data_IF_638662180403
#
_entry.id   IF_638662180403
#
_cell.length_a   1.000
_cell.length_b   1.000
_cell.length_c   1.000
_cell.angle_alpha   90.00
_cell.angle_beta   90.00
_cell.angle_gamma   90.00
#
_symmetry.space_group_name_H-M   'P 1'
#
loop_
_entity.id
_entity.type
_entity.pdbx_description
1 polymer ?
#
# COMPACT_ATOMS: atom_id res chain seq x y z
N UNK A 1 37.60 -24.60 15.02
CA UNK A 1 35.96 -24.13 14.47
C UNK A 1 35.75 -23.82 12.92
N UNK A 2 35.78 -24.71 12.05
CA UNK A 2 35.90 -23.85 11.00
C UNK A 2 34.55 -24.24 9.89
N UNK A 3 33.04 -23.88 10.53
CA UNK A 3 32.42 -24.20 9.88
C UNK A 3 31.51 -22.95 9.18
N UNK A 4 30.65 -22.94 8.02
CA UNK A 4 29.91 -21.74 7.17
C UNK A 4 29.30 -21.27 8.24
N UNK A 5 28.60 -19.63 8.73
CA UNK A 5 27.69 -19.41 9.26
C UNK A 5 25.96 -19.41 8.49
N UNK A 6 26.13 -20.27 7.40
CA UNK A 6 25.04 -20.72 6.74
C UNK A 6 24.57 -21.31 7.65
N UNK A 7 22.88 -22.06 7.65
CA UNK A 7 22.62 -22.29 8.82
C UNK A 7 21.96 -24.02 8.39
N UNK A 8 22.41 -23.96 6.96
CA UNK A 8 22.07 -25.54 6.11
C UNK A 8 23.25 -25.48 5.42
N UNK A 9 24.22 -25.09 5.61
CA UNK A 9 25.26 -25.68 4.64
C UNK A 9 26.26 -26.78 5.38
N UNK A 10 25.54 -27.92 4.19
CA UNK A 10 26.20 -28.96 4.46
C UNK A 10 28.08 -29.23 4.39
N UNK A 11 28.56 -28.06 3.48
CA UNK A 11 29.90 -28.19 3.46
C UNK A 11 30.66 -28.01 4.09
N UNK A 12 31.81 -28.35 5.05
CA UNK A 12 32.63 -27.61 5.99
C UNK A 12 34.02 -27.23 5.23
N UNK A 13 33.57 -26.33 4.53
CA UNK A 13 34.51 -26.09 3.74
C UNK A 13 35.35 -24.74 4.67
N UNK A 14 36.73 -24.92 4.44
CA UNK A 14 37.12 -23.45 5.45
C UNK A 14 36.50 -22.26 5.28
N UNK A 15 36.53 -21.23 5.52
CA UNK A 15 36.20 -19.75 5.48
C UNK A 15 36.86 -19.23 4.50
N UNK A 16 36.54 -18.64 3.59
CA UNK A 16 37.05 -17.75 2.33
C UNK A 16 36.72 -16.62 2.19
N UNK A 17 35.23 -16.26 2.38
CA UNK A 17 34.26 -14.94 2.28
C UNK A 17 33.89 -14.54 3.66
N UNK A 18 34.54 -14.23 4.44
CA UNK A 18 34.83 -13.45 5.91
C UNK A 18 34.10 -15.26 6.83
N UNK A 19 33.24 -15.09 7.51
CA UNK A 19 32.50 -16.16 7.68
C UNK A 19 31.55 -17.46 7.04
N UNK A 20 31.73 -17.07 5.27
CA UNK A 20 30.30 -18.09 4.40
C UNK A 20 32.21 -18.91 3.48
N UNK A 21 31.21 -20.09 2.69
CA UNK A 21 32.12 -20.64 2.12
C UNK A 21 32.00 -20.17 0.57
N UNK A 22 32.79 -20.61 -0.20
CA UNK A 22 32.40 -20.62 -1.98
C UNK A 22 31.23 -20.77 -2.16
N UNK A 23 30.39 -21.96 -1.71
CA UNK A 23 29.16 -21.48 -2.66
C UNK A 23 28.01 -20.87 -1.98
N UNK A 24 28.34 -20.43 -0.40
CA UNK A 24 27.51 -19.31 0.19
C UNK A 24 27.96 -17.95 -0.24
N UNK A 25 28.94 -17.90 -0.43
CA UNK A 25 29.81 -16.30 -1.17
C UNK A 25 28.99 -15.59 -1.36
N UNK A 26 27.81 -15.19 -2.09
CA UNK A 26 27.11 -14.64 -2.36
C UNK A 26 26.61 -14.08 -0.88
N UNK A 27 26.01 -14.58 0.00
CA UNK A 27 25.51 -13.62 1.16
C UNK A 27 26.55 -12.77 1.77
N UNK A 28 27.43 -13.01 1.46
CA UNK A 28 28.49 -11.81 2.10
C UNK A 28 28.54 -11.03 1.11
N UNK A 29 28.74 -11.20 -0.38
CA UNK A 29 29.09 -10.30 -1.53
C UNK A 29 27.72 -9.73 -1.68
N UNK A 30 26.89 -9.94 -1.48
CA UNK A 30 25.50 -9.11 -1.86
C UNK A 30 24.70 -8.70 -0.88
N UNK A 31 24.25 -7.40 -1.07
CA UNK A 31 23.30 -7.14 0.01
C UNK A 31 22.19 -6.19 -0.71
N UNK A 32 20.81 -6.53 -0.58
CA UNK A 32 19.38 -5.74 -1.11
C UNK A 32 19.54 -6.16 -2.71
N UNK A 33 20.49 -7.31 -2.90
CA UNK A 33 20.41 -7.43 -4.61
C UNK A 33 21.38 -6.80 -4.97
N UNK A 34 22.38 -6.16 -4.16
CA UNK A 34 23.19 -5.17 -5.44
C UNK A 34 24.69 -5.20 -4.13
N UNK A 35 25.96 -5.54 -4.93
CA UNK A 35 27.61 -5.72 -4.67
C UNK A 35 27.64 -5.20 -3.25
N UNK A 36 28.17 -5.51 -2.16
CA UNK A 36 28.71 -4.49 -0.97
C UNK A 36 30.21 -4.64 -1.77
N UNK A 37 30.20 -3.07 -1.63
CA UNK A 37 31.09 -2.57 -1.79
C UNK A 37 32.77 -2.45 -1.58
N UNK A 38 32.04 -3.11 0.33
CA UNK A 38 33.19 -3.62 1.12
C UNK A 38 33.36 -4.65 1.53
N UNK A 39 32.27 -5.50 0.61
CA UNK A 39 32.97 -7.00 0.76
C UNK A 39 33.27 -7.79 -0.81
N UNK A 40 34.02 -6.13 -1.53
CA UNK A 40 34.10 -6.79 -2.97
C UNK A 40 35.21 -7.14 -2.85
N UNK A 41 36.11 -8.04 -3.89
CA UNK A 41 36.68 -9.13 -4.49
C UNK A 41 37.67 -8.59 -5.66
N UNK A 42 37.18 -7.96 -6.27
CA UNK A 42 38.01 -7.72 -7.61
C UNK A 42 37.79 -9.63 -8.64
N UNK A 43 37.49 -10.62 -8.20
CA UNK A 43 37.44 -11.54 -8.84
C UNK A 43 35.95 -11.88 -9.99
N UNK A 44 35.94 -11.64 -11.04
CA UNK A 44 34.57 -11.36 -11.49
C UNK A 44 34.00 -12.73 -11.81
N UNK A 45 34.49 -13.83 -11.12
CA UNK A 45 34.23 -15.27 -11.16
C UNK A 45 33.04 -15.13 -9.33
N UNK A 46 33.25 -14.49 -9.08
CA UNK A 46 32.49 -14.17 -7.74
C UNK A 46 30.76 -13.73 -7.64
N UNK A 47 31.16 -13.19 -9.14
CA UNK A 47 29.56 -12.38 -9.51
C UNK A 47 28.81 -12.82 -10.21
N UNK A 48 27.78 -12.69 -10.06
CA UNK A 48 26.63 -13.01 -11.15
C UNK A 48 26.53 -11.55 -12.46
N UNK A 49 26.28 -11.86 -13.41
CA UNK A 49 25.96 -10.47 -14.53
C UNK A 49 24.78 -10.19 -13.77
N UNK A 50 24.12 -10.91 -13.06
CA UNK A 50 22.72 -9.30 -12.86
C UNK A 50 23.34 -8.94 -11.52
N UNK A 51 23.97 -9.49 -10.74
CA UNK A 51 24.03 -8.66 -9.49
C UNK A 51 24.95 -7.82 -10.10
N UNK A 52 26.16 -7.52 -11.22
CA UNK A 52 26.84 -6.23 -11.66
C UNK A 52 25.95 -5.49 -12.18
N UNK A 53 25.28 -5.59 -13.12
CA UNK A 53 24.04 -4.87 -13.57
C UNK A 53 23.11 -3.97 -12.31
N UNK A 54 22.33 -4.64 -11.17
CA UNK A 54 22.08 -4.03 -10.83
C UNK A 54 22.64 -3.27 -9.55
N UNK A 55 24.05 -3.26 -9.96
CA UNK A 55 25.12 -2.18 -8.57
C UNK A 55 25.64 -1.32 -9.48
N UNK A 56 26.03 -1.47 -10.89
CA UNK A 56 26.10 -0.09 -11.56
C UNK A 56 25.64 0.85 -11.02
N UNK A 57 26.13 2.18 -11.18
CA UNK A 57 25.47 3.66 -10.95
C UNK A 57 24.39 3.83 -12.44
N UNK A 58 25.03 3.55 -13.72
CA UNK A 58 24.25 3.60 -14.41
C UNK A 58 23.49 2.60 -15.29
N UNK A 59 22.34 2.33 -16.19
CA UNK A 59 22.36 1.50 -17.00
C UNK A 59 22.82 1.46 -17.76
N UNK A 60 23.99 -0.20 -17.50
CA UNK A 60 24.48 -0.51 -18.86
C UNK A 60 24.10 -1.90 -19.45
N UNK A 61 24.35 -1.87 -20.73
CA UNK A 61 24.47 -3.14 -21.54
C UNK A 61 25.69 -3.62 -22.26
N UNK A 62 25.57 -5.32 -21.94
CA UNK A 62 26.80 -5.63 -22.76
C UNK A 62 27.49 -7.20 -22.23
N UNK A 63 28.82 -7.56 -22.45
CA UNK A 63 29.28 -8.89 -21.77
C UNK A 63 29.47 -8.44 -20.35
N UNK A 64 29.24 -9.75 -19.89
CA UNK A 64 29.38 -9.49 -18.40
C UNK A 64 30.95 -9.36 -17.74
N UNK A 65 32.16 -9.29 -18.84
CA UNK A 65 33.65 -8.96 -18.34
C UNK A 65 33.66 -7.25 -19.00
N UNK A 66 32.63 -6.61 -19.70
CA UNK A 66 32.54 -5.25 -19.89
C UNK A 66 31.96 -4.61 -18.95
N UNK A 67 30.38 -4.51 -18.05
CA UNK A 67 30.40 -4.67 -16.87
C UNK A 67 30.77 -4.54 -15.96
N UNK A 68 31.92 -5.88 -15.48
CA UNK A 68 32.25 -6.26 -14.54
C UNK A 68 33.80 -4.68 -14.68
N UNK A 69 34.45 -4.66 -15.74
CA UNK A 69 35.39 -3.53 -15.85
C UNK A 69 34.47 -2.05 -14.86
N UNK A 70 33.55 -1.85 -15.85
CA UNK A 70 33.39 -0.44 -15.81
C UNK A 70 32.68 -0.41 -14.22
N UNK A 71 31.97 -1.11 -13.44
CA UNK A 71 32.04 -2.20 -11.84
C UNK A 71 33.42 -1.76 -11.06
N UNK A 72 34.62 -1.98 -11.54
CA UNK A 72 35.43 -2.09 -10.80
C UNK A 72 36.06 -0.68 -10.88
N UNK A 73 35.95 -0.05 -12.11
CA UNK A 73 36.77 1.34 -12.11
C UNK A 73 35.69 1.86 -10.93
N UNK A 74 34.01 1.94 -10.82
CA UNK A 74 33.12 2.88 -9.77
C UNK A 74 33.82 2.04 -8.89
N UNK A 75 33.71 0.84 -7.74
CA UNK A 75 34.89 0.35 -6.83
C UNK A 75 36.18 1.41 -6.26
N UNK A 76 36.57 1.33 -7.45
CA UNK A 76 37.98 1.78 -7.45
C UNK A 76 37.97 3.45 -6.79
N UNK A 77 36.92 4.01 -7.00
CA UNK A 77 36.78 5.45 -6.57
C UNK A 77 36.54 5.27 -5.84
N UNK A 78 35.42 4.48 -5.22
CA UNK A 78 35.20 4.53 -3.71
C UNK A 78 35.68 4.09 -2.96
N UNK A 79 37.00 3.03 -3.10
CA UNK A 79 37.81 2.47 -2.38
C UNK A 79 38.65 3.84 -1.97
N UNK A 80 38.90 4.96 -2.63
CA UNK A 80 39.61 6.30 -2.02
C UNK A 80 38.97 6.64 -0.39
N UNK A 81 37.95 6.28 -0.26
CA UNK A 81 37.14 6.45 1.42
C UNK A 81 37.06 5.76 1.74
N UNK A 82 37.47 4.35 1.65
CA UNK A 82 37.35 3.17 2.71
C UNK A 82 38.22 3.40 3.88
N UNK A 83 38.78 3.99 4.26
CA UNK A 83 39.58 4.83 5.26
C UNK A 83 38.75 6.01 6.61
N UNK A 84 37.34 6.50 5.21
CA UNK A 84 36.91 7.79 5.97
C UNK A 84 35.22 7.43 6.07
N UNK A 85 34.93 6.12 5.95
CA UNK A 85 33.63 5.32 5.94
C UNK A 85 32.80 5.43 7.44
N UNK A 86 33.62 5.85 8.52
CA UNK A 86 33.21 6.05 9.72
C UNK A 86 32.75 7.52 9.57
N UNK A 87 33.40 8.33 8.94
CA UNK A 87 33.49 9.69 8.98
C UNK A 87 31.72 10.11 8.19
N UNK A 88 32.05 9.37 7.07
CA UNK A 88 30.87 9.39 5.90
C UNK A 88 29.72 9.51 6.81
N UNK A 89 29.66 8.16 7.19
CA UNK A 89 28.71 7.64 8.20
C UNK A 89 28.31 8.65 9.10
N UNK A 90 28.93 9.51 9.84
CA UNK A 90 28.25 10.18 10.66
C UNK A 90 28.25 11.70 10.18
N UNK A 91 28.89 12.15 9.37
CA UNK A 91 28.06 13.13 8.36
C UNK A 91 26.72 12.95 7.86
N UNK A 92 26.36 11.53 7.17
CA UNK A 92 25.05 11.25 6.69
C UNK A 92 23.96 11.51 7.66
N UNK A 93 24.62 11.13 8.85
CA UNK A 93 23.45 10.99 10.00
C UNK A 93 23.39 12.62 10.39
N UNK A 94 24.05 13.39 10.45
CA UNK A 94 23.89 14.46 10.47
C UNK A 94 22.70 15.42 9.62
N UNK A 95 23.12 15.51 8.51
CA UNK A 95 22.51 15.32 7.36
C UNK A 95 20.96 14.93 7.73
N UNK A 96 20.76 13.75 7.75
CA UNK A 96 19.47 12.99 7.96
C UNK A 96 18.90 13.19 8.73
N UNK A 97 19.19 14.06 10.19
CA UNK A 97 19.05 14.82 11.64
C UNK A 97 18.66 16.09 11.44
N UNK A 98 19.09 16.43 9.83
CA UNK A 98 19.06 17.93 9.94
C UNK A 98 17.33 18.44 9.90
N UNK A 99 16.52 19.21 11.29
CA UNK A 99 15.30 19.69 10.64
C UNK A 99 15.24 20.12 9.94
N UNK A 100 14.27 19.87 8.92
CA UNK A 100 14.29 20.46 7.49
C UNK A 100 13.47 22.02 8.18
N UNK A 101 13.65 22.41 6.67
CA UNK A 101 13.29 24.09 7.33
C UNK A 101 11.98 24.85 7.76
N UNK A 102 10.91 23.98 7.76
CA UNK A 102 9.08 23.81 7.93
C UNK A 102 8.76 23.19 9.16
N UNK A 103 10.28 21.89 9.69
CA UNK A 103 9.81 21.28 10.94
C UNK A 103 9.40 22.03 11.98
N UNK A 104 9.59 23.07 12.34
CA UNK A 104 9.61 23.89 13.24
C UNK A 104 8.29 24.52 13.27
N UNK A 105 7.61 24.21 12.05
CA UNK A 105 6.10 24.67 11.90
C UNK A 105 5.24 23.59 12.03
N UNK A 106 5.33 22.79 12.47
CA UNK A 106 4.91 21.30 12.36
C UNK A 106 4.55 20.79 14.22
N UNK A 107 4.64 22.05 14.85
CA UNK A 107 4.46 21.64 16.27
C UNK A 107 5.13 20.30 17.09
N UNK A 108 5.25 20.32 18.80
CA UNK A 108 5.43 19.38 19.41
C UNK A 108 5.53 17.49 18.87
N UNK A 109 4.23 17.29 18.62
CA UNK A 109 3.69 16.09 18.24
C UNK A 109 4.66 15.34 16.47
N UNK A 110 5.02 16.45 16.27
CA UNK A 110 5.58 15.91 15.14
C UNK A 110 6.97 15.51 15.28
N UNK A 111 7.62 15.77 16.53
CA UNK A 111 8.84 14.94 16.93
C UNK A 111 8.42 14.22 17.83
N UNK A 112 7.12 14.04 18.31
CA UNK A 112 6.85 12.81 19.13
C UNK A 112 5.33 12.34 18.86
N UNK A 113 5.05 12.02 17.76
CA UNK A 113 3.65 11.22 17.75
C UNK A 113 2.88 11.11 18.89
N UNK A 114 3.74 10.32 20.31
CA UNK A 114 3.27 9.92 21.28
C UNK A 114 2.74 11.23 21.99
N UNK A 115 3.10 12.15 22.03
CA UNK A 115 2.95 13.12 22.72
C UNK A 115 1.07 13.51 22.56
N UNK A 116 0.84 13.19 21.25
CA UNK A 116 -0.76 13.68 20.51
C UNK A 116 -1.54 12.62 21.63
N UNK A 117 -2.55 13.38 21.88
CA UNK A 117 -3.79 12.82 23.05
C UNK A 117 -4.67 12.54 22.08
N UNK A 118 -4.57 12.58 20.62
CA UNK A 118 -5.42 11.62 19.52
C UNK A 118 -4.81 10.92 18.49
N UNK A 119 -5.25 9.62 18.12
CA UNK A 119 -4.44 9.13 16.98
C UNK A 119 -4.98 9.17 15.87
N UNK A 120 -6.18 9.90 15.62
CA UNK A 120 -6.61 10.26 14.47
C UNK A 120 -7.06 11.51 14.28
N UNK A 121 -7.20 11.69 12.45
CA UNK A 121 -7.51 13.09 12.09
C UNK A 121 -9.11 13.74 12.09
N UNK A 122 -9.84 14.38 12.78
CA UNK A 122 -11.57 14.96 13.10
C UNK A 122 -11.75 15.23 11.54
N UNK A 123 -11.33 15.31 10.15
CA UNK A 123 -11.50 15.25 9.11
C UNK A 123 -11.32 14.18 8.24
N UNK A 124 -10.31 14.02 7.94
CA UNK A 124 -9.84 12.61 7.01
C UNK A 124 -10.19 11.49 7.56
N UNK A 125 -10.04 11.30 9.29
CA UNK A 125 -9.94 9.99 9.53
C UNK A 125 -8.86 8.76 9.44
N UNK A 126 -7.79 9.91 9.17
CA UNK A 126 -6.54 8.86 8.91
C UNK A 126 -6.10 9.18 10.01
N UNK A 127 -5.16 8.04 10.78
CA UNK A 127 -4.50 7.99 11.72
C UNK A 127 -3.17 8.57 11.41
N UNK A 128 -2.55 8.77 12.67
CA UNK A 128 -1.17 9.69 13.08
C UNK A 128 -0.29 8.96 12.01
N UNK A 129 -0.30 7.33 11.95
CA UNK A 129 0.79 6.71 11.40
C UNK A 129 0.21 6.56 10.10
N UNK A 130 -1.00 6.54 9.23
CA UNK A 130 -1.12 6.28 8.07
C UNK A 130 -1.25 7.78 7.15
N UNK A 131 -1.00 9.40 7.77
CA UNK A 131 -0.62 10.16 7.44
C UNK A 131 0.53 10.51 6.54
N UNK A 132 0.67 11.15 5.71
CA UNK A 132 1.76 11.76 4.92
C UNK A 132 2.80 12.70 5.65
N UNK A 133 4.16 12.66 6.47
CA UNK A 133 4.20 13.47 7.23
C UNK A 133 4.43 15.08 6.92
N UNK A 134 4.81 15.05 5.26
CA UNK A 134 4.42 16.22 5.34
C UNK A 134 3.13 17.05 5.07
N UNK A 135 2.17 16.42 5.73
CA UNK A 135 0.41 17.03 5.73
C UNK A 135 0.54 17.05 7.67
N UNK A 136 1.60 16.74 8.69
CA UNK A 136 1.45 16.21 9.57
C UNK A 136 1.15 17.91 10.47
N UNK A 137 0.56 18.40 11.17
CA UNK A 137 0.46 19.41 11.86
C UNK A 137 -0.05 18.90 13.54
N UNK A 138 0.56 19.57 14.43
CA UNK A 138 0.07 19.60 15.86
C UNK A 138 0.05 20.65 16.71
N UNK A 139 -0.38 21.01 17.94
CA UNK A 139 -0.16 22.36 18.72
C UNK A 139 -0.96 21.57 19.82
N UNK A 140 -0.63 22.56 20.81
CA UNK A 140 -0.91 22.40 22.36
C UNK A 140 -1.58 23.34 22.85
N UNK A 141 -2.63 22.80 23.60
CA UNK A 141 -3.54 23.59 24.36
C UNK A 141 -3.27 24.21 25.41
N UNK A 142 -4.12 25.08 26.08
CA UNK A 142 -3.92 25.71 27.20
C UNK A 142 -4.07 24.95 28.29
N UNK A 143 -4.43 23.69 28.12
CA UNK A 143 -4.37 22.74 29.00
C UNK A 143 -2.85 21.72 29.25
N UNK A 144 -2.39 22.17 28.21
CA UNK A 144 -1.00 21.51 27.82
C UNK A 144 -0.76 20.06 26.72
N UNK A 145 -2.35 19.76 26.62
CA UNK A 145 -2.70 18.76 25.60
C UNK A 145 -2.25 19.09 24.31
N UNK A 146 -1.76 17.98 23.36
CA UNK A 146 -0.96 18.08 22.09
C UNK A 146 -2.32 17.63 21.48
N UNK A 147 -1.99 18.02 19.96
CA UNK A 147 -3.47 17.61 18.85
C UNK A 147 -2.91 17.89 17.69
N UNK A 148 -3.13 16.45 17.07
CA UNK A 148 -2.76 16.25 16.02
C UNK A 148 -3.74 16.56 14.89
N UNK A 149 -3.67 16.83 14.02
CA UNK A 149 -4.42 17.39 12.68
C UNK A 149 -3.16 17.13 11.15
N UNK A 150 -4.85 16.53 10.41
CA UNK A 150 -3.82 17.37 9.07
C UNK A 150 -3.80 18.35 8.99
N UNK A 151 -2.71 18.98 8.32
CA UNK A 151 -2.65 20.69 7.87
C UNK A 151 -4.06 20.76 7.23
N UNK A 152 -4.02 20.01 6.11
CA UNK A 152 -5.18 20.39 5.06
C UNK A 152 -6.71 20.50 5.78
N UNK A 153 -6.91 19.73 6.82
CA UNK A 153 -7.94 19.99 7.58
C UNK A 153 -8.31 20.72 8.59
N UNK A 154 -6.87 21.38 9.16
CA UNK A 154 -6.88 22.27 10.16
C UNK A 154 -7.20 23.48 9.47
N UNK A 155 -6.64 23.77 8.11
CA UNK A 155 -6.58 25.19 7.15
C UNK A 155 -8.32 25.15 6.87
N UNK A 156 -9.12 23.99 7.14
CA UNK A 156 -10.65 24.46 6.91
C UNK A 156 -11.19 24.50 8.01
N UNK A 157 -10.85 23.66 9.26
CA UNK A 157 -11.18 24.15 10.33
C UNK A 157 -11.02 26.06 10.98
N UNK A 158 -9.91 26.37 10.30
CA UNK A 158 -9.27 27.96 10.58
C UNK A 158 -10.56 28.44 9.12
N UNK A 159 -11.00 28.12 8.05
CA UNK A 159 -11.43 28.66 7.29
C UNK A 159 -13.27 29.05 7.66
N UNK A 160 -13.74 27.85 7.91
CA UNK A 160 -14.40 27.75 8.53
C UNK A 160 -15.02 28.18 10.08
N UNK A 161 -13.58 29.13 10.90
CA UNK A 161 -14.17 29.95 11.90
C UNK A 161 -14.27 28.75 12.97
N UNK A 162 -14.20 27.57 12.80
CA UNK A 162 -14.55 26.55 14.18
C UNK A 162 -13.36 26.39 15.06
N UNK A 163 -13.89 26.55 16.19
CA UNK A 163 -12.97 25.74 17.62
C UNK A 163 -12.24 24.65 16.92
N UNK A 164 -11.56 24.22 18.30
CA UNK A 164 -10.86 22.66 17.97
C UNK A 164 -12.10 21.95 18.16
N UNK A 165 -11.79 20.79 17.38
CA UNK A 165 -13.05 19.59 17.56
C UNK A 165 -13.21 19.00 19.04
N UNK A 166 -11.70 18.78 19.42
CA UNK A 166 -11.41 17.73 20.50
C UNK A 166 -12.14 18.63 21.78
N UNK A 167 -11.55 19.83 21.62
CA UNK A 167 -11.66 20.40 23.04
C UNK A 167 -12.73 21.55 23.27
N UNK A 168 -13.38 21.78 21.89
CA UNK A 168 -14.32 23.00 21.76
C UNK A 168 -13.71 24.37 22.05
N UNK A 169 -12.33 24.46 22.56
CA UNK A 169 -11.90 25.51 22.51
C UNK A 169 -11.38 26.49 21.42
N UNK A 170 -11.44 28.34 21.53
CA UNK A 170 -11.01 29.02 20.21
C UNK A 170 -8.95 28.73 20.09
N UNK A 171 -9.04 28.64 18.79
CA UNK A 171 -7.65 28.20 18.53
C UNK A 171 -7.02 29.56 18.35
N UNK A 172 -5.82 29.57 19.06
CA UNK A 172 -4.78 31.11 19.14
C UNK A 172 -4.69 31.16 18.02
N UNK A 173 -4.14 32.59 17.49
CA UNK A 173 -3.69 33.17 16.09
C UNK A 173 -2.61 33.06 16.06
N UNK A 174 -1.67 32.50 16.68
CA UNK A 174 -0.51 32.49 16.42
C UNK A 174 -0.46 30.74 15.89
N UNK A 175 -1.09 29.66 16.33
CA UNK A 175 -1.10 28.77 15.81
C UNK A 175 -1.75 28.58 14.56
N UNK A 176 -2.79 29.55 14.29
CA UNK A 176 -3.28 29.93 13.41
C UNK A 176 -2.45 30.31 12.36
N UNK A 177 -1.71 31.25 12.53
CA UNK A 177 -0.52 32.00 11.48
C UNK A 177 0.53 31.13 11.37
N UNK A 178 1.19 29.92 12.35
CA UNK A 178 2.52 28.83 12.03
C UNK A 178 1.55 27.97 11.13
N UNK A 179 -0.01 27.47 11.01
CA UNK A 179 -0.78 26.93 9.95
C UNK A 179 -0.35 27.27 8.79
N UNK A 180 -0.90 28.53 8.57
CA UNK A 180 -0.69 29.57 7.18
C UNK A 180 0.56 28.82 6.57
N UNK A 181 1.13 29.62 7.73
CA UNK A 181 3.49 29.74 6.76
C UNK A 181 3.56 28.15 6.54
N UNK A 182 3.29 27.25 7.47
CA UNK A 182 3.40 26.11 7.24
C UNK A 182 2.95 25.41 5.61
N UNK A 183 2.04 25.74 5.42
CA UNK A 183 1.07 25.29 4.19
C UNK A 183 1.14 26.19 3.52
N UNK A 184 2.08 27.43 3.22
CA UNK A 184 2.65 27.97 1.83
C UNK A 184 3.99 27.19 1.73
N UNK A 185 4.76 27.41 2.85
CA UNK A 185 6.32 26.55 2.84
C UNK A 185 6.03 25.51 1.98
N UNK A 186 5.24 24.65 2.21
CA UNK A 186 4.87 23.22 1.48
C UNK A 186 4.47 23.16 -0.08
N UNK A 187 3.68 24.36 -0.14
CA UNK A 187 3.14 24.58 -1.15
C UNK A 187 1.51 23.63 -1.41
N UNK A 188 1.18 23.93 -0.37
CA UNK A 188 -0.31 23.13 -0.24
C UNK A 188 -1.05 24.21 -1.41
N UNK A 189 -1.58 24.69 -2.68
CA UNK A 189 -2.81 24.72 -3.88
C UNK A 189 -3.67 24.67 -2.95
N UNK A 190 -4.10 25.74 -3.21
CA UNK A 190 -5.56 26.27 -2.97
C UNK A 190 -6.14 25.27 -2.24
N UNK A 191 -7.02 25.29 -0.73
CA UNK A 191 -7.07 24.74 -0.07
C UNK A 191 -9.00 24.08 -0.53
N UNK A 192 -8.85 24.51 -1.79
CA UNK A 192 -10.32 24.11 -2.46
C UNK A 192 -10.60 22.47 -2.58
N UNK A 193 -9.67 22.20 -2.50
CA UNK A 193 -9.24 20.21 -2.79
C UNK A 193 -9.02 19.54 -1.17
N UNK A 194 -9.98 19.95 -0.02
CA UNK A 194 -10.16 18.77 0.18
C UNK A 194 -11.63 18.67 0.15
N UNK A 195 -12.00 18.24 -1.05
CA UNK A 195 -13.44 18.18 -1.03
C UNK A 195 -13.83 17.29 -0.03
N UNK A 196 -14.99 17.84 0.58
CA UNK A 196 -15.99 16.65 1.76
C UNK A 196 -16.42 15.69 0.92
N UNK A 197 -16.63 15.80 -0.68
CA UNK A 197 -17.40 15.00 -1.35
C UNK A 197 -15.98 13.90 -2.10
N UNK A 198 -14.87 13.73 -1.45
CA UNK A 198 -13.71 12.71 -1.71
C UNK A 198 -13.27 12.06 -0.37
N UNK A 199 -14.81 11.18 -0.35
CA UNK A 199 -14.28 10.08 0.93
C UNK A 199 -13.02 9.71 0.41
N UNK A 200 -12.19 8.94 1.64
CA UNK A 200 -10.93 8.38 1.09
C UNK A 200 -11.57 7.20 0.13
N UNK A 201 -10.07 6.74 -0.88
CA UNK A 201 -10.28 5.42 -1.62
C UNK A 201 -10.84 4.39 -0.68
N UNK A 202 -10.20 4.12 0.35
CA UNK A 202 -10.96 3.20 1.70
C UNK A 202 -12.22 3.63 1.92
N UNK A 203 -12.50 4.60 2.23
CA UNK A 203 -14.14 4.98 2.40
C UNK A 203 -15.41 5.04 1.22
N UNK A 204 -14.92 5.60 0.04
CA UNK A 204 -15.28 5.12 -1.23
C UNK A 204 -15.68 4.04 -1.26
N UNK A 205 -14.61 2.78 -1.34
CA UNK A 205 -14.82 1.37 -1.91
C UNK A 205 -15.68 1.01 0.23
N UNK A 206 -16.15 1.34 0.74
CA UNK A 206 -15.90 0.79 1.88
C UNK A 206 -17.54 1.18 1.84
N UNK A 207 -18.10 2.66 1.74
CA UNK A 207 -19.41 2.89 1.26
C UNK A 207 -19.91 2.08 0.11
N UNK A 208 -19.43 1.73 -1.12
CA UNK A 208 -19.97 1.13 -2.30
C UNK A 208 -20.10 -0.77 -1.57
N UNK A 209 -19.43 -0.89 -0.68
CA UNK A 209 -19.20 -2.46 -0.11
C UNK A 209 -20.94 -2.39 0.64
N UNK A 210 -21.33 -1.51 1.33
CA UNK A 210 -21.99 -1.50 2.40
C UNK A 210 -23.74 -1.66 1.17
N UNK A 211 -23.61 -0.06 0.26
CA UNK A 211 -24.35 0.09 -0.67
C UNK A 211 -24.77 -1.23 -1.47
N UNK A 212 -23.94 -2.28 -2.03
CA UNK A 212 -24.11 -3.57 -2.60
C UNK A 212 -24.71 -4.53 -1.78
N UNK A 213 -24.28 -4.93 -0.59
CA UNK A 213 -24.41 -5.88 0.20
C UNK A 213 -25.54 -5.64 0.90
N UNK A 214 -26.53 -4.23 0.99
CA UNK A 214 -27.75 -3.79 1.43
C UNK A 214 -28.98 -3.90 0.60
N UNK A 215 -28.03 -3.53 -1.08
CA UNK A 215 -29.14 -4.26 -2.31
C UNK A 215 -29.30 -5.53 -2.52
N UNK A 216 -28.50 -6.00 -2.18
CA UNK A 216 -28.27 -8.21 -1.86
C UNK A 216 -29.52 -8.43 -1.16
N UNK A 217 -29.45 -7.82 0.26
CA UNK A 217 -30.50 -8.19 1.29
C UNK A 217 -31.75 -7.87 0.26
N UNK A 218 -32.02 -6.12 -0.08
CA UNK A 218 -33.14 -6.01 -0.23
C UNK A 218 -33.92 -6.95 -1.65
N UNK A 219 -33.34 -7.53 -2.17
CA UNK A 219 -33.47 -8.71 -3.27
C UNK A 219 -33.48 -10.33 -3.03
N UNK A 220 -33.85 -10.21 -1.60
CA UNK A 220 -33.96 -11.43 -0.56
C UNK A 220 -32.72 -12.61 0.03
N UNK A 221 -31.15 -11.92 -0.38
CA UNK A 221 -30.27 -12.96 0.08
C UNK A 221 -29.75 -12.21 1.12
N UNK A 222 -29.64 -13.32 2.29
CA UNK A 222 -28.90 -13.03 3.68
C UNK A 222 -27.57 -12.69 3.36
N UNK A 223 -27.11 -11.31 3.35
CA UNK A 223 -25.96 -11.02 3.29
C UNK A 223 -25.05 -10.38 3.84
N UNK A 224 -24.16 -10.71 4.57
CA UNK A 224 -23.31 -9.53 5.90
C UNK A 224 -21.77 -9.41 5.28
N UNK A 225 -21.34 -8.27 5.60
CA UNK A 225 -20.20 -7.28 4.97
C UNK A 225 -19.05 -7.67 5.24
N UNK A 226 -19.16 -8.60 6.29
CA UNK A 226 -17.81 -9.20 6.89
C UNK A 226 -17.44 -10.15 6.18
N UNK A 227 -18.51 -10.80 5.29
CA UNK A 227 -18.15 -12.30 4.78
C UNK A 227 -17.02 -11.73 3.65
N UNK A 228 -17.13 -10.34 3.55
CA UNK A 228 -16.43 -9.74 2.13
C UNK A 228 -15.10 -9.04 2.63
N UNK A 229 -15.44 -8.03 3.40
CA UNK A 229 -14.65 -7.33 4.33
C UNK A 229 -13.46 -7.68 5.19
N UNK A 230 -13.26 -9.09 5.79
CA UNK A 230 -12.37 -10.00 6.17
C UNK A 230 -11.54 -10.95 5.28
N UNK A 231 -12.04 -10.41 4.21
CA UNK A 231 -10.89 -11.60 3.17
C UNK A 231 -9.79 -10.78 2.69
N UNK A 232 -8.72 -11.48 2.85
CA UNK A 232 -7.44 -10.80 2.87
C UNK A 232 -7.08 -11.31 1.30
N UNK A 233 -6.03 -10.61 0.59
CA UNK A 233 -5.70 -10.48 -1.18
C UNK A 233 -5.72 -11.69 -1.35
N UNK A 234 -5.07 -12.60 -1.02
CA UNK A 234 -5.19 -13.57 -1.95
C UNK A 234 -6.85 -14.45 -2.22
N UNK A 235 -7.37 -14.49 -0.97
CA UNK A 235 -8.71 -14.67 -0.95
C UNK A 235 -9.85 -14.04 -2.02
N UNK A 236 -9.46 -12.50 -2.16
CA UNK A 236 -10.14 -11.60 -3.00
C UNK A 236 -9.58 -11.74 -4.43
N UNK A 237 -8.56 -12.25 -4.86
CA UNK A 237 -7.93 -13.03 -6.48
C UNK A 237 -8.58 -14.50 -6.60
N UNK A 238 -8.53 -14.84 -5.28
CA UNK A 238 -9.16 -16.08 -6.06
C UNK A 238 -10.56 -16.14 -6.34
N UNK A 239 -11.41 -15.22 -5.52
CA UNK A 239 -13.29 -14.74 -5.75
C UNK A 239 -13.28 -14.11 -6.94
N UNK A 240 -11.92 -13.88 -7.34
CA UNK A 240 -12.45 -12.99 -8.63
C UNK A 240 -12.09 -13.94 -9.75
N UNK A 241 -11.35 -14.55 -9.73
CA UNK A 241 -10.99 -16.11 -10.29
C UNK A 241 -12.59 -16.65 -10.63
N UNK A 242 -13.05 -17.46 -9.64
CA UNK A 242 -14.05 -17.80 -9.80
C UNK A 242 -15.06 -17.36 -10.08
N UNK A 243 -15.04 -16.19 -9.86
CA UNK A 243 -16.46 -15.11 -10.37
C UNK A 243 -16.23 -14.90 -12.28
N UNK A 244 -15.11 -14.82 -12.25
CA UNK A 244 -14.63 -14.89 -13.82
C UNK A 244 -15.22 -16.24 -14.65
N UNK A 245 -14.37 -17.35 -13.51
CA UNK A 245 -15.07 -18.66 -14.55
C UNK A 245 -16.42 -19.17 -14.62
N UNK A 246 -16.94 -18.90 -13.17
CA UNK A 246 -18.70 -18.82 -13.26
C UNK A 246 -19.56 -17.71 -14.65
N UNK A 247 -18.97 -16.80 -14.88
CA UNK A 247 -19.85 -15.68 -16.00
C UNK A 247 -19.34 -16.14 -17.23
N UNK A 248 -18.12 -16.31 -17.16
CA UNK A 248 -17.48 -16.80 -18.84
C UNK A 248 -17.88 -17.81 -19.29
N UNK A 249 -17.75 -18.81 -18.50
CA UNK A 249 -17.72 -20.63 -19.28
C UNK A 249 -18.59 -21.43 -18.33
N UNK A 250 -18.95 -21.27 -16.71
CA UNK A 250 -19.65 -22.41 -16.20
C UNK A 250 -21.01 -22.24 -16.22
N UNK A 251 -21.64 -21.04 -16.69
CA UNK A 251 -23.06 -20.66 -16.80
C UNK A 251 -23.25 -20.61 -18.05
N UNK A 252 -22.42 -21.06 -19.10
CA UNK A 252 -23.11 -21.08 -20.24
C UNK A 252 -24.44 -20.00 -20.71
N UNK A 253 -24.26 -18.91 -20.28
CA UNK A 253 -25.52 -17.80 -20.55
C UNK A 253 -25.11 -17.49 -21.87
N UNK A 254 -26.34 -17.45 -22.84
CA UNK A 254 -26.80 -16.55 -24.17
C UNK A 254 -25.60 -14.93 -23.98
N UNK A 255 -25.54 -14.51 -25.02
CA UNK A 255 -24.68 -13.50 -24.71
C UNK A 255 -25.90 -12.37 -24.59
N UNK A 256 -27.39 -12.84 -25.38
CA UNK A 256 -28.68 -11.99 -24.66
C UNK A 256 -29.19 -11.88 -23.26
N UNK A 257 -29.20 -12.93 -22.59
CA UNK A 257 -29.04 -13.02 -21.18
C UNK A 257 -27.84 -12.32 -20.55
N UNK A 258 -26.10 -12.62 -20.78
CA UNK A 258 -25.07 -11.72 -20.11
C UNK A 258 -25.39 -9.95 -20.91
N UNK A 259 -26.45 -10.05 -21.39
CA UNK A 259 -26.38 -8.57 -21.83
C UNK A 259 -28.36 -7.96 -21.21
N UNK A 260 -28.66 -9.05 -20.70
CA UNK A 260 -29.59 -8.65 -19.84
C UNK A 260 -29.32 -8.16 -18.39
N UNK A 261 -28.74 -9.27 -17.73
CA UNK A 261 -27.96 -9.31 -16.30
C UNK A 261 -27.21 -7.89 -16.03
N UNK A 262 -26.03 -7.67 -17.31
CA UNK A 262 -25.48 -6.62 -17.14
C UNK A 262 -25.30 -5.90 -18.10
N UNK A 263 -25.95 -4.85 -18.36
CA UNK A 263 -26.61 -3.78 -19.87
C UNK A 263 -25.31 -3.14 -19.77
N UNK A 264 -24.71 -2.41 -21.07
CA UNK A 264 -25.40 -3.12 -22.60
C UNK A 264 -24.96 -3.87 -22.83
N UNK A 265 -23.58 -4.81 -22.63
CA UNK A 265 -22.77 -5.56 -23.60
C UNK A 265 -22.76 -6.66 -22.88
N UNK A 266 -23.18 -7.06 -21.71
CA UNK A 266 -23.19 -8.11 -20.98
C UNK A 266 -21.54 -8.76 -20.65
N UNK A 267 -20.68 -7.73 -20.12
CA UNK A 267 -18.85 -7.67 -19.72
C UNK A 267 -18.93 -7.54 -18.32
N UNK A 268 -19.13 -8.73 -17.86
CA UNK A 268 -18.47 -8.63 -16.36
C UNK A 268 -17.45 -9.68 -16.01
N UNK A 269 -16.61 -9.39 -15.13
CA UNK A 269 -15.08 -10.02 -15.10
C UNK A 269 -14.33 -10.10 -15.71
N UNK A 270 -14.69 -9.23 -16.74
CA UNK A 270 -13.41 -9.12 -18.28
C UNK A 270 -11.57 -8.99 -17.91
N UNK A 271 -11.36 -8.30 -16.41
CA UNK A 271 -9.89 -8.19 -16.44
C UNK A 271 -9.24 -9.46 -16.30
N UNK A 272 -7.84 -8.97 -17.11
CA UNK A 272 -7.26 -11.08 -17.26
C UNK A 272 -6.78 -10.99 -15.68
N UNK A 273 -7.25 -12.41 -15.68
CA UNK A 273 -6.35 -12.41 -14.50
C UNK A 273 -5.45 -12.92 -14.23
N UNK A 274 -4.37 -12.47 -15.25
CA UNK A 274 -3.07 -12.45 -15.29
C UNK A 274 -2.90 -10.68 -14.01
N UNK A 275 -3.07 -9.94 -14.50
CA UNK A 275 -3.30 -8.81 -13.80
C UNK A 275 -3.94 -8.53 -12.80
N UNK A 276 -4.80 -9.08 -12.33
CA UNK A 276 -5.68 -9.38 -11.07
C UNK A 276 -4.23 -10.18 -10.04
N UNK A 277 -3.43 -10.86 -10.38
CA UNK A 277 -2.90 -11.96 -9.74
C UNK A 277 -1.68 -10.99 -9.60
N UNK A 278 -1.65 -9.38 -10.08
CA UNK A 278 -0.28 -8.51 -10.18
C UNK A 278 -0.62 -7.44 -8.85
N UNK A 279 -2.07 -7.20 -8.48
CA UNK A 279 -2.66 -6.47 -7.99
C UNK A 279 -2.07 -6.84 -6.61
N UNK A 280 -1.43 -5.99 -5.26
CA UNK A 280 -1.34 -6.14 -4.09
C UNK A 280 -2.40 -5.68 -3.23
N UNK A 281 -2.78 -4.33 -3.56
CA UNK A 281 -3.37 -3.42 -2.78
C UNK A 281 -4.36 -4.22 -2.30
N UNK A 282 -5.36 -4.24 -1.20
CA UNK A 282 -6.33 -4.99 -0.86
C UNK A 282 -7.46 -3.99 -1.25
N UNK A 283 -7.68 -2.78 -0.77
CA UNK A 283 -8.58 -1.79 -1.09
C UNK A 283 -8.82 -1.55 -2.62
N UNK A 284 -7.88 -1.46 -3.23
CA UNK A 284 -8.04 -1.68 -4.82
C UNK A 284 -8.11 -3.03 -5.54
N UNK A 285 -8.13 -4.40 -4.69
CA UNK A 285 -8.76 -5.54 -5.20
C UNK A 285 -10.48 -5.37 -5.05
N UNK A 286 -10.78 -5.01 -3.73
CA UNK A 286 -12.31 -4.64 -2.97
C UNK A 286 -12.90 -3.55 -3.99
N UNK A 287 -12.52 -2.40 -4.53
CA UNK A 287 -12.77 -1.79 -5.60
C UNK A 287 -13.57 -2.37 -6.97
N UNK A 288 -12.23 -2.89 -7.33
CA UNK A 288 -12.56 -3.83 -8.39
C UNK A 288 -13.88 -4.74 -9.22
N UNK A 289 -13.76 -5.52 -7.72
CA UNK A 289 -14.93 -6.39 -7.54
C UNK A 289 -16.20 -5.61 -7.55
N UNK A 290 -16.00 -5.19 -6.49
CA UNK A 290 -17.23 -4.24 -5.98
C UNK A 290 -17.61 -3.76 -7.28
N UNK A 291 -17.06 -2.88 -8.20
CA UNK A 291 -17.28 -2.30 -9.51
C UNK A 291 -17.56 -3.17 -10.48
N UNK A 292 -17.24 -4.36 -10.58
CA UNK A 292 -17.86 -5.13 -11.68
C UNK A 292 -18.99 -6.13 -10.94
N UNK A 293 -19.53 -6.14 -9.79
CA UNK A 293 -20.94 -6.49 -9.34
C UNK A 293 -21.32 -5.64 -9.35
N UNK A 294 -21.40 -4.58 -8.80
CA UNK A 294 -22.26 -3.17 -9.17
C UNK A 294 -23.13 -2.89 -10.33
N UNK A 295 -22.37 -3.54 -11.68
CA UNK A 295 -22.75 -4.18 -13.35
C UNK A 295 -24.15 -4.24 -12.96
N UNK A 296 -24.78 -5.39 -12.40
CA UNK A 296 -25.69 -5.92 -11.96
C UNK A 296 -26.96 -4.75 -11.33
N UNK A 297 -26.47 -3.86 -11.12
CA UNK A 297 -27.89 -2.87 -10.40
C UNK A 297 -28.26 -2.47 -11.68
N UNK A 298 -27.68 -2.10 -13.55
CA UNK A 298 -28.37 -1.75 -13.69
C UNK A 298 -28.96 -3.28 -14.93
N UNK A 299 -29.20 -4.25 -14.55
CA UNK A 299 -30.10 -5.82 -15.29
C UNK A 299 -31.66 -4.89 -15.57
N UNK A 300 -32.10 -5.38 -16.74
CA UNK A 300 -33.42 -5.12 -17.71
C UNK A 300 -34.48 -5.23 -16.66
N UNK A 301 -34.19 -6.11 -15.40
CA UNK A 301 -35.08 -7.14 -14.77
C UNK A 301 -35.25 -7.33 -13.55
N UNK A 302 -35.96 -7.16 -12.27
CA UNK A 302 -35.85 -7.67 -11.11
C UNK A 302 -35.06 -8.97 -10.56
N UNK A 303 -35.90 -10.16 -11.56
CA UNK A 303 -35.07 -11.41 -11.59
C UNK A 303 -33.62 -11.42 -12.44
N UNK A 304 -33.84 -10.53 -13.23
CA UNK A 304 -32.36 -10.77 -13.46
C UNK A 304 -31.10 -10.27 -12.86
N UNK A 305 -31.58 -8.90 -12.34
CA UNK A 305 -30.90 -8.49 -11.15
C UNK A 305 -30.69 -9.74 -9.94
N UNK A 306 -31.94 -10.22 -9.45
CA UNK A 306 -31.88 -11.44 -9.02
C UNK A 306 -30.47 -12.23 -9.05
N UNK A 307 -31.01 -12.68 -10.36
CA UNK A 307 -29.87 -14.04 -11.00
C UNK A 307 -28.28 -13.56 -10.93
N UNK A 308 -27.99 -12.45 -11.58
CA UNK A 308 -26.87 -11.82 -10.65
C UNK A 308 -26.14 -11.61 -9.91
N UNK A 309 -26.78 -11.31 -8.67
CA UNK A 309 -26.46 -11.41 -7.36
C UNK A 309 -26.18 -12.77 -6.76
N UNK A 310 -27.56 -14.07 -7.71
CA UNK A 310 -27.19 -15.20 -6.87
C UNK A 310 -25.82 -15.82 -7.41
N UNK A 311 -25.31 -15.39 -8.39
CA UNK A 311 -24.20 -15.89 -9.45
C UNK A 311 -23.04 -15.30 -8.06
N UNK A 312 -23.18 -14.18 -7.48
CA UNK A 312 -21.74 -12.99 -6.97
C UNK A 312 -21.85 -14.15 -5.74
N UNK A 313 -22.85 -14.78 -5.16
CA UNK A 313 -22.84 -15.39 -3.50
C UNK A 313 -22.43 -16.22 -4.08
N UNK A 314 -22.69 -17.03 -4.99
CA UNK A 314 -22.42 -18.67 -5.84
C UNK A 314 -20.88 -18.72 -5.94
N UNK A 315 -20.44 -17.40 -6.08
CA UNK A 315 -18.44 -17.43 -6.16
C UNK A 315 -18.04 -16.93 -4.77
N UNK A 316 -18.99 -16.26 -3.99
CA UNK A 316 -18.46 -15.92 -2.16
C UNK A 316 -18.46 -16.75 -1.48
N UNK A 317 -19.42 -17.97 -1.40
CA UNK A 317 -19.06 -19.08 -0.61
C UNK A 317 -18.15 -19.68 -1.11
N UNK A 318 -17.91 -19.83 -2.56
CA UNK A 318 -16.13 -20.51 -2.48
C UNK A 318 -15.06 -19.94 -1.41
N UNK A 319 -14.61 -18.92 -1.00
CA UNK A 319 -13.48 -18.45 -0.64
C UNK A 319 -13.97 -17.55 1.01
N UNK A 320 -15.31 -17.64 1.03
CA UNK A 320 -15.86 -17.34 3.06
C UNK A 320 -16.83 -18.60 3.28
N UNK A 321 -16.48 -19.30 4.28
CA UNK A 321 -17.52 -20.14 4.86
C UNK A 321 -18.63 -19.74 5.53
N UNK A 322 -18.68 -18.94 6.30
CA UNK A 322 -19.50 -18.29 6.85
C UNK A 322 -21.27 -18.08 5.81
N UNK A 323 -20.59 -17.48 4.24
CA UNK A 323 -21.55 -17.15 3.56
C UNK A 323 -22.01 -18.72 3.11
N UNK A 324 -21.44 -19.40 3.02
CA UNK A 324 -21.31 -21.15 2.35
C UNK A 324 -22.77 -21.72 3.43
N UNK A 325 -22.16 -21.88 4.82
CA UNK A 325 -23.12 -21.96 5.73
C UNK A 325 -24.88 -21.35 6.27
N UNK A 326 -24.37 -20.25 5.53
CA UNK A 326 -26.05 -19.46 5.73
C UNK A 326 -27.14 -19.51 4.82
N UNK A 327 -26.81 -19.99 3.51
CA UNK A 327 -27.37 -20.41 2.37
C UNK A 327 -27.42 -22.32 1.79
N UNK A 328 -28.54 -22.31 2.64
CA UNK A 328 -28.97 -24.28 2.69
C UNK A 328 -28.80 -24.86 0.83
N UNK A 329 -29.53 -23.15 0.05
CA UNK A 329 -29.36 -24.08 -1.60
C UNK A 329 -28.14 -23.85 -2.18
N UNK A 330 -27.17 -23.45 -1.73
CA UNK A 330 -25.66 -23.34 -2.42
C UNK A 330 -24.95 -25.38 -2.09
N UNK A 331 -25.66 -25.58 -1.26
CA UNK A 331 -25.31 -27.23 -1.16
C UNK A 331 -25.57 -28.54 -2.45
N UNK A 332 -26.60 -27.47 -3.09
CA UNK A 332 -26.70 -28.24 -4.40
C UNK A 332 -26.84 -27.71 -5.51
N UNK A 333 -25.49 -26.73 -5.40
CA UNK A 333 -25.06 -26.05 -6.23
C UNK A 333 -23.57 -26.34 -7.13
#
# INVERSE_FOLDING_TARGET
MNQCSFHTCKHKRVKKYNTFCKMHRREYLIRDGKIDPLAYTGDIKDYLKKDIIQSLSKPHKGKKEDLFRSFDEEIKILNKYKDDIENIIKVQNMIKKRPKPHDHLRGEGYVNKQLCNNDVDFYTFETIDDIEDKYFFSYQDNNGFIWFFDIRSFNKLVEMKQTNPYTREIIPQDIIDKAFKLSKEIQIQNVNTIDTNNLTRKQIVRQKIVDLFSQIEHYGYSCQVEWFTTLGTSRLKSLYRNLEDIWNYRLQLTNETKRRIAPPNGLVFNIPINEIMLVNNRVELQDILVNEIMKFNHAVSSDDKKLGYMYFIIGLSQVSRPCLESHDWLMFV
#
